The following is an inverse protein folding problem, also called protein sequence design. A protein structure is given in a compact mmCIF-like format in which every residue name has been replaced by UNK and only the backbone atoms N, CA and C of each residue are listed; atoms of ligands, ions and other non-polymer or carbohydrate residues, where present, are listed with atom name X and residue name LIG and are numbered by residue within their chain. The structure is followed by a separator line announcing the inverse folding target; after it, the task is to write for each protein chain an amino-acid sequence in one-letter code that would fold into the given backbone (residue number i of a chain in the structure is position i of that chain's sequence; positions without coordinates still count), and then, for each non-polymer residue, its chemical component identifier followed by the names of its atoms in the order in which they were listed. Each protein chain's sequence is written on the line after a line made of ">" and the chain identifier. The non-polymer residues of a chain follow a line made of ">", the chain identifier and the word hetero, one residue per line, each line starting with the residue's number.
data_IF_982696372420
#
_entry.id   IF_982696372420
#
_cell.length_a   1.000
_cell.length_b   1.000
_cell.length_c   1.000
_cell.angle_alpha   90.00
_cell.angle_beta   90.00
_cell.angle_gamma   90.00
#
_symmetry.space_group_name_H-M   'P 1'
#
loop_
_entity.id
_entity.type
_entity.pdbx_description
1 polymer ?
#
# COMPACT_ATOMS: atom_id res chain seq x y z
N UNK A 1 8.14 -5.46 8.41
CA UNK A 1 8.24 -4.47 9.57
C UNK A 1 9.67 -3.25 9.58
N UNK A 2 10.62 -3.78 9.60
CA UNK A 2 11.98 -3.07 9.78
C UNK A 2 11.87 -2.34 8.38
N UNK A 3 11.73 -2.77 7.47
CA UNK A 3 11.80 -1.90 5.90
C UNK A 3 10.79 -1.06 5.83
N UNK A 4 9.47 -1.13 6.39
CA UNK A 4 8.28 -0.22 6.06
C UNK A 4 8.46 0.62 7.15
N UNK A 5 9.13 1.26 8.17
CA UNK A 5 9.65 1.43 9.16
C UNK A 5 10.22 2.67 8.62
N UNK A 6 11.90 1.71 8.00
CA UNK A 6 12.66 2.78 7.45
C UNK A 6 12.25 3.39 6.72
N UNK A 7 11.43 2.84 5.46
CA UNK A 7 11.01 3.70 4.39
C UNK A 7 9.87 4.85 5.05
N UNK A 8 9.16 4.74 5.94
CA UNK A 8 8.57 5.88 6.16
C UNK A 8 9.60 6.71 7.00
N UNK A 9 10.36 6.60 7.60
CA UNK A 9 11.47 8.01 7.58
C UNK A 9 11.92 8.33 6.14
N UNK A 10 12.31 7.53 5.03
CA UNK A 10 12.81 8.32 4.05
C UNK A 10 11.39 9.27 2.87
N UNK A 11 10.51 8.74 3.57
CA UNK A 11 9.33 9.33 2.61
C UNK A 11 9.36 10.58 2.87
N UNK A 12 8.97 10.82 4.61
CA UNK A 12 8.81 12.29 5.23
C UNK A 12 10.11 12.62 4.86
N UNK A 13 11.32 12.85 4.35
CA UNK A 13 12.36 13.35 4.26
C UNK A 13 12.73 13.74 2.76
N UNK A 14 11.87 12.59 1.84
CA UNK A 14 11.83 12.79 0.59
C UNK A 14 10.81 14.04 0.70
N UNK A 15 9.70 13.92 0.94
CA UNK A 15 8.40 15.14 1.04
C UNK A 15 8.89 16.57 1.67
N UNK A 16 9.45 16.21 2.20
CA UNK A 16 10.22 17.56 2.91
C UNK A 16 11.36 18.79 1.76
N UNK A 17 11.82 17.57 1.33
CA UNK A 17 12.58 17.81 0.17
C UNK A 17 12.00 18.49 -0.81
N UNK A 18 11.21 17.95 -1.97
CA UNK A 18 10.88 17.70 -2.75
C UNK A 18 9.51 18.99 -3.12
N UNK A 19 8.45 18.50 -1.74
CA UNK A 19 7.89 19.49 -1.38
C UNK A 19 7.64 20.86 -0.95
N UNK A 20 8.77 20.75 -0.22
CA UNK A 20 8.51 21.80 0.56
C UNK A 20 10.41 22.47 0.18
N UNK A 21 11.27 22.34 0.07
CA UNK A 21 12.29 23.03 0.18
C UNK A 21 12.94 23.19 -1.55
N UNK A 22 12.53 22.26 -2.50
CA UNK A 22 12.43 21.93 -4.11
C UNK A 22 11.08 23.12 -4.38
N UNK A 23 10.09 23.27 -3.73
CA UNK A 23 8.79 24.10 -3.99
C UNK A 23 7.98 23.31 -5.29
N UNK A 24 8.19 21.52 -5.80
CA UNK A 24 7.42 21.17 -6.86
C UNK A 24 5.95 20.98 -6.30
N UNK A 25 5.67 21.54 -5.12
CA UNK A 25 4.33 21.16 -4.91
C UNK A 25 3.67 20.11 -4.31
N UNK A 26 2.50 20.22 -5.33
CA UNK A 26 1.95 18.20 -4.65
C UNK A 26 2.17 17.60 -6.28
N UNK A 27 3.19 17.87 -7.17
CA UNK A 27 3.84 17.02 -7.58
C UNK A 27 5.00 16.62 -6.93
N UNK A 28 5.68 17.14 -6.12
CA UNK A 28 6.44 16.79 -5.22
C UNK A 28 6.03 15.01 -4.63
N UNK A 29 4.87 15.23 -3.96
CA UNK A 29 4.69 13.87 -3.53
C UNK A 29 4.75 12.82 -3.93
N UNK A 30 4.03 12.77 -5.62
CA UNK A 30 4.73 11.76 -6.54
C UNK A 30 5.85 11.46 -6.95
N UNK A 31 6.53 12.13 -6.56
CA UNK A 31 8.21 11.69 -6.73
C UNK A 31 8.67 11.06 -5.63
N UNK A 32 8.43 11.84 -4.22
CA UNK A 32 8.54 11.56 -2.57
C UNK A 32 7.93 9.83 -3.08
N UNK A 33 6.90 9.43 -3.77
CA UNK A 33 6.36 8.23 -3.78
C UNK A 33 6.97 7.29 -4.42
N UNK A 34 8.08 7.43 -5.60
CA UNK A 34 8.71 6.89 -6.49
C UNK A 34 9.82 6.33 -5.57
N UNK A 35 10.92 7.54 -4.82
CA UNK A 35 11.96 7.42 -4.23
C UNK A 35 12.08 6.14 -3.49
N UNK A 36 10.85 6.64 -2.67
CA UNK A 36 10.19 5.69 -1.16
C UNK A 36 10.04 4.24 -1.66
N UNK A 37 8.91 4.13 -3.18
CA UNK A 37 9.09 3.00 -3.33
C UNK A 37 10.10 2.25 -3.98
N UNK A 38 11.27 2.64 -4.92
CA UNK A 38 12.11 2.09 -5.62
C UNK A 38 13.21 2.04 -3.89
N UNK A 39 13.34 2.63 -2.59
CA UNK A 39 14.11 2.29 -1.53
C UNK A 39 13.72 0.91 -1.01
N UNK A 40 12.17 1.32 -0.52
CA UNK A 40 11.53 -0.39 -0.59
C UNK A 40 11.76 -1.84 -1.03
N UNK A 41 11.47 -0.81 -2.16
CA UNK A 41 11.89 -2.58 -3.15
C UNK A 41 13.46 -2.73 -3.42
N UNK A 42 14.87 -2.16 -3.31
CA UNK A 42 15.89 -2.40 -3.14
C UNK A 42 16.31 -2.95 -1.85
N UNK A 43 16.00 -2.60 -0.70
CA UNK A 43 16.12 -2.97 0.69
C UNK A 43 15.20 -4.48 1.28
N UNK A 44 14.36 -4.46 0.84
CA UNK A 44 13.12 -5.80 0.53
C UNK A 44 14.01 -6.59 -0.50
N UNK A 45 14.53 -6.28 -1.86
CA UNK A 45 15.36 -7.73 -2.47
C UNK A 45 16.69 -8.06 -1.49
N UNK A 46 17.26 -7.04 -0.99
CA UNK A 46 18.63 -7.21 0.11
C UNK A 46 18.45 -8.20 0.85
N UNK A 47 17.30 -7.59 1.73
CA UNK A 47 16.92 -8.97 2.84
C UNK A 47 16.59 -10.29 2.30
N UNK A 48 15.15 -10.08 1.39
CA UNK A 48 14.95 -11.68 0.77
C UNK A 48 15.85 -12.22 0.16
N UNK A 49 17.05 -11.65 -0.29
CA UNK A 49 18.31 -12.32 -0.39
C UNK A 49 19.25 -13.34 0.49
N UNK A 50 19.02 -12.97 1.98
CA UNK A 50 19.54 -13.35 2.78
C UNK A 50 18.64 -14.05 3.17
N UNK A 51 17.86 -14.58 3.34
CA UNK A 51 16.57 -15.38 3.80
C UNK A 51 17.15 -16.90 3.28
N UNK A 52 17.59 -18.00 3.97
CA UNK A 52 17.95 -18.91 4.02
C UNK A 52 15.83 -19.82 3.35
N UNK A 53 16.41 -20.58 2.05
CA UNK A 53 15.15 -21.42 1.29
C UNK A 53 14.57 -20.51 0.50
N UNK A 54 14.85 -19.73 0.11
CA UNK A 54 14.21 -18.81 -0.89
C UNK A 54 15.34 -18.74 -2.09
N UNK A 55 16.28 -19.45 -2.24
CA UNK A 55 17.58 -19.14 -3.51
C UNK A 55 16.55 -19.77 -4.83
N UNK A 56 16.05 -20.51 -4.85
CA UNK A 56 15.44 -20.86 -6.50
C UNK A 56 13.83 -20.08 -6.40
N UNK A 57 13.41 -19.34 -5.44
CA UNK A 57 12.22 -18.06 -5.79
C UNK A 57 12.68 -17.36 -6.20
N UNK A 58 13.93 -16.71 -6.32
CA UNK A 58 14.85 -15.78 -6.73
C UNK A 58 15.51 -16.24 -7.94
N UNK A 59 16.05 -17.32 -8.32
CA UNK A 59 16.40 -17.64 -9.62
C UNK A 59 15.30 -17.82 -11.06
N UNK A 60 13.63 -18.08 -10.74
CA UNK A 60 12.89 -17.80 -11.67
C UNK A 60 12.86 -16.73 -12.50
N UNK A 61 12.95 -16.73 -13.60
CA UNK A 61 13.41 -15.99 -14.67
C UNK A 61 12.07 -15.36 -15.44
N UNK A 62 11.58 -14.12 -15.82
CA UNK A 62 10.60 -13.44 -16.15
C UNK A 62 9.70 -14.32 -17.17
N UNK A 63 10.48 -14.99 -18.22
CA UNK A 63 10.40 -16.02 -18.86
C UNK A 63 9.65 -17.66 -19.18
N UNK A 64 9.76 -18.22 -17.48
CA UNK A 64 9.67 -19.43 -17.70
C UNK A 64 8.13 -19.53 -17.83
N UNK A 65 8.02 -20.71 -18.44
CA UNK A 65 6.69 -21.53 -18.71
C UNK A 65 6.09 -21.54 -17.63
N UNK A 66 6.84 -22.33 -16.72
CA UNK A 66 5.86 -22.75 -15.11
C UNK A 66 5.28 -21.54 -14.15
N UNK A 67 5.47 -20.23 -14.99
CA UNK A 67 4.90 -18.71 -14.44
C UNK A 67 3.24 -18.99 -15.29
N UNK A 68 2.68 -19.26 -16.61
CA UNK A 68 1.99 -19.43 -16.76
C UNK A 68 1.05 -20.87 -16.63
N UNK A 69 1.86 -21.77 -16.63
CA UNK A 69 1.04 -22.98 -15.89
C UNK A 69 0.60 -22.82 -14.26
N UNK A 70 1.21 -21.98 -13.67
CA UNK A 70 1.02 -21.80 -11.83
C UNK A 70 -0.15 -20.70 -11.85
N UNK A 71 -0.03 -19.41 -12.81
CA UNK A 71 -0.98 -18.49 -12.78
C UNK A 71 -2.64 -18.63 -12.43
N UNK A 72 -2.99 -19.99 -12.83
CA UNK A 72 -4.31 -20.29 -12.97
C UNK A 72 -4.50 -20.68 -11.29
N UNK A 73 -3.32 -21.04 -10.69
CA UNK A 73 -3.98 -21.62 -9.52
C UNK A 73 -3.70 -20.05 -8.66
N UNK A 74 -2.64 -18.65 -8.66
CA UNK A 74 -2.70 -17.68 -8.17
C UNK A 74 -4.32 -17.12 -8.38
N UNK A 75 -4.61 -17.23 -9.76
CA UNK A 75 -6.28 -16.68 -10.29
C UNK A 75 -7.10 -17.42 -9.29
N UNK A 76 -7.00 -18.32 -9.08
CA UNK A 76 -8.69 -19.12 -8.17
C UNK A 76 -8.29 -19.22 -6.96
N UNK A 77 -7.29 -18.60 -6.14
CA UNK A 77 -7.13 -18.29 -4.96
C UNK A 77 -7.16 -16.74 -4.91
N UNK A 78 -6.91 -16.07 -6.02
CA UNK A 78 -6.75 -14.54 -5.68
C UNK A 78 -7.72 -13.65 -5.77
N UNK A 79 -8.59 -13.92 -7.04
CA UNK A 79 -10.20 -13.57 -7.56
C UNK A 79 -10.83 -13.31 -6.71
N UNK A 80 -11.38 -14.48 -5.49
CA UNK A 80 -12.24 -14.31 -4.84
C UNK A 80 -11.63 -13.25 -4.03
N UNK A 81 -10.42 -12.81 -2.98
CA UNK A 81 -9.91 -12.47 -2.15
C UNK A 81 -10.05 -11.11 -2.69
N UNK A 82 -9.84 -10.86 -4.01
CA UNK A 82 -9.46 -9.36 -4.78
C UNK A 82 -11.24 -8.76 -4.85
N UNK A 83 -12.27 -10.07 -5.02
CA UNK A 83 -13.77 -9.51 -5.18
C UNK A 83 -14.36 -8.84 -3.87
N UNK A 84 -13.75 -9.88 -2.58
CA UNK A 84 -14.12 -8.67 -1.46
C UNK A 84 -13.62 -7.78 -1.32
N UNK A 85 -12.05 -7.51 -1.72
CA UNK A 85 -11.39 -6.09 -1.34
C UNK A 85 -12.39 -4.92 -1.87
N UNK A 86 -12.66 -5.49 -3.46
CA UNK A 86 -13.28 -4.67 -4.11
C UNK A 86 -14.65 -4.10 -3.79
N UNK A 87 -15.53 -5.47 -3.35
CA UNK A 87 -16.91 -4.81 -3.11
C UNK A 87 -16.92 -3.97 -1.20
N UNK A 88 -15.72 -4.04 -0.66
CA UNK A 88 -15.55 -3.65 0.84
C UNK A 88 -14.93 -2.57 0.54
N UNK A 89 -14.16 -1.81 -0.66
CA UNK A 89 -14.11 -0.40 -0.58
C UNK A 89 -15.02 0.13 -1.69
N UNK A 90 -15.81 -0.29 -2.39
CA UNK A 90 -17.15 -0.34 -2.81
C UNK A 90 -18.19 0.39 -2.31
N UNK A 91 -17.99 -0.16 -0.94
CA UNK A 91 -19.12 -0.29 -0.06
C UNK A 91 -18.68 1.36 0.61
N UNK A 92 -17.20 1.14 1.16
CA UNK A 92 -16.44 2.85 1.67
C UNK A 92 -16.89 4.19 0.60
N UNK A 93 -16.53 3.89 -0.47
CA UNK A 93 -16.68 5.44 -1.58
C UNK A 93 -18.30 5.33 -1.64
N UNK A 94 -19.42 3.85 -1.48
CA UNK A 94 -20.75 4.46 -1.42
C UNK A 94 -21.31 5.36 -0.12
N UNK A 95 -20.22 5.01 0.79
CA UNK A 95 -20.94 5.44 2.30
C UNK A 95 -20.49 7.10 1.86
N UNK A 96 -19.35 7.10 1.32
CA UNK A 96 -18.48 8.64 1.34
C UNK A 96 -19.50 9.46 0.61
N UNK A 97 -19.91 9.11 -1.06
CA UNK A 97 -20.81 9.70 -1.76
C UNK A 97 -22.38 9.91 -0.95
N UNK A 98 -23.03 9.19 0.28
CA UNK A 98 -23.65 9.64 0.85
C UNK A 98 -23.71 10.54 2.03
N UNK A 99 -22.42 10.50 2.41
CA UNK A 99 -22.19 11.79 3.32
C UNK A 99 -21.71 13.17 2.81
N UNK A 100 -21.99 13.22 1.71
CA UNK A 100 -22.17 14.68 0.94
C UNK A 100 -23.56 15.32 0.97
N UNK A 101 -24.48 14.31 1.20
CA UNK A 101 -25.85 14.91 1.95
C UNK A 101 -26.61 14.96 2.99
N UNK A 102 -25.15 15.15 4.22
CA UNK A 102 -25.10 14.88 5.42
C UNK A 102 -25.07 16.76 5.76
N UNK A 103 -25.04 17.01 6.87
CA UNK A 103 -24.39 18.41 7.14
C UNK A 103 -23.72 18.84 7.65
N UNK A 104 -22.73 19.73 7.87
CA UNK A 104 -21.23 20.00 8.23
C UNK A 104 -21.10 19.19 9.27
N UNK A 105 -21.53 19.51 10.67
CA UNK A 105 -21.51 19.16 11.62
C UNK A 105 -21.24 17.19 11.60
N UNK A 106 -22.33 16.81 11.10
CA UNK A 106 -22.51 15.03 11.08
C UNK A 106 -21.20 14.74 10.18
N UNK A 107 -21.02 14.98 9.24
CA UNK A 107 -19.77 14.82 8.14
C UNK A 107 -18.49 15.21 9.27
N UNK A 108 -18.00 16.32 9.74
CA UNK A 108 -17.16 16.15 10.57
C UNK A 108 -17.04 14.89 11.57
N UNK A 109 -18.33 14.78 11.95
CA UNK A 109 -18.06 13.60 13.40
C UNK A 109 -18.10 12.14 12.41
N UNK A 110 -18.22 12.57 11.17
CA UNK A 110 -18.38 10.89 10.41
C UNK A 110 -16.50 10.57 10.18
N UNK A 111 -15.89 12.05 9.72
CA UNK A 111 -14.38 11.82 9.34
C UNK A 111 -13.50 11.57 10.52
N UNK A 112 -14.33 12.12 12.02
CA UNK A 112 -13.31 11.72 13.04
C UNK A 112 -13.57 10.08 13.02
N UNK A 113 -14.70 9.46 13.19
CA UNK A 113 -15.22 7.95 13.74
C UNK A 113 -14.19 7.08 12.94
N UNK A 114 -14.19 7.75 11.32
CA UNK A 114 -13.93 6.69 10.24
C UNK A 114 -12.40 6.82 10.79
N UNK A 115 -11.58 7.99 10.85
CA UNK A 115 -10.21 7.82 11.10
C UNK A 115 -10.10 6.62 12.44
N UNK A 116 -10.18 7.17 13.25
CA UNK A 116 -10.23 5.77 14.67
C UNK A 116 -10.58 4.36 14.39
N UNK A 117 -11.29 4.39 13.41
CA UNK A 117 -11.98 2.92 13.31
C UNK A 117 -10.54 2.63 12.05
N UNK A 118 -10.12 3.31 11.22
CA UNK A 118 -9.27 2.48 10.21
C UNK A 118 -7.95 2.44 10.77
N UNK A 119 -7.90 3.41 12.30
CA UNK A 119 -6.61 3.06 13.07
C UNK A 119 -6.78 1.45 13.75
N UNK A 120 -7.81 1.27 13.97
CA UNK A 120 -8.21 -0.08 14.87
C UNK A 120 -8.61 -1.10 14.07
N UNK A 121 -8.71 -1.04 12.80
CA UNK A 121 -8.57 -1.95 11.96
C UNK A 121 -7.57 -2.65 11.34
N UNK A 122 -6.41 -1.38 11.01
CA UNK A 122 -5.09 -1.59 10.75
C UNK A 122 -4.34 -2.44 11.91
N UNK A 123 -4.73 -2.18 12.59
CA UNK A 123 -3.74 -2.68 14.02
C UNK A 123 -4.40 -4.60 13.87
N UNK A 124 -5.55 -4.61 13.83
CA UNK A 124 -6.08 -6.16 13.39
C UNK A 124 -5.51 -6.71 12.16
N UNK A 125 -5.73 -6.06 11.33
CA UNK A 125 -4.52 -6.89 9.72
C UNK A 125 -3.54 -7.21 10.19
N UNK A 126 -2.63 -6.63 11.07
CA UNK A 126 -1.38 -6.75 11.31
C UNK A 126 -0.92 -5.57 10.88
N UNK A 127 -0.64 -4.54 11.64
CA UNK A 127 0.06 -3.39 11.37
C UNK A 127 1.04 -3.20 10.12
N UNK A 128 1.03 -2.91 9.06
CA UNK A 128 1.51 -3.05 7.33
C UNK A 128 3.02 -2.46 7.89
#
# INVERSE_FOLDING_TARGET
>A
MAVQISGTFVHILANYLLVYYFDFGIMGTGFAGFFTSSYLLTLNYMLTKRVKGLEEAMEVRFRDPQILEQMGMYFKIGTPIVAVFFFDWMCFEMMTIMAGFLGVVEQATQVVLLNLLDQLFQISYGTQ
#
